data_IF_452897430577
#
_entry.id   IF_452897430577
#
_cell.length_a   1.000
_cell.length_b   1.000
_cell.length_c   1.000
_cell.angle_alpha   90.00
_cell.angle_beta   90.00
_cell.angle_gamma   90.00
#
_symmetry.space_group_name_H-M   'P 1'
#
loop_
_entity.id
_entity.type
_entity.pdbx_description
1 polymer ?
#
# COMPACT_ATOMS: atom_id res chain seq x y z
N UNK A 1 24.13 -6.24 12.09
CA UNK A 1 24.18 -4.66 11.80
C UNK A 1 24.05 -4.54 10.33
N UNK A 2 24.71 -5.06 9.64
CA UNK A 2 24.46 -5.24 7.88
C UNK A 2 23.17 -5.48 7.39
N UNK A 3 22.34 -6.37 7.98
CA UNK A 3 21.01 -6.86 7.73
C UNK A 3 20.12 -5.38 7.69
N UNK A 4 20.29 -5.00 8.90
CA UNK A 4 19.93 -3.70 9.04
C UNK A 4 19.56 -2.56 7.63
N UNK A 5 20.69 -2.25 7.60
CA UNK A 5 21.21 -1.57 6.38
C UNK A 5 20.68 -2.18 4.70
N UNK A 6 21.14 -3.50 4.88
CA UNK A 6 20.64 -3.46 3.27
C UNK A 6 18.84 -3.82 3.07
N UNK A 7 18.38 -3.68 4.94
CA UNK A 7 17.10 -3.48 4.34
C UNK A 7 16.43 -2.05 4.54
N UNK A 8 16.96 -1.63 4.87
CA UNK A 8 16.69 0.07 4.52
C UNK A 8 17.03 0.83 3.15
N UNK A 9 18.43 -0.37 2.64
CA UNK A 9 18.40 0.22 1.05
C UNK A 9 16.95 0.00 0.63
N UNK A 10 16.71 -1.66 0.44
CA UNK A 10 15.74 -2.13 -0.03
C UNK A 10 14.18 -1.40 -0.04
N UNK A 11 14.09 -0.93 1.37
CA UNK A 11 12.27 -0.41 1.79
C UNK A 11 13.12 0.94 0.89
N UNK A 12 13.72 1.91 1.15
CA UNK A 12 14.14 2.78 0.22
C UNK A 12 13.87 2.79 -1.29
N UNK A 13 14.48 1.89 -1.80
CA UNK A 13 14.31 1.96 -3.31
C UNK A 13 12.71 1.19 -3.27
N UNK A 14 12.31 0.34 -2.42
CA UNK A 14 11.11 0.33 -3.13
C UNK A 14 10.02 1.35 -2.96
N UNK A 15 9.77 2.59 -2.22
CA UNK A 15 9.53 3.73 -1.47
C UNK A 15 9.93 4.60 -2.34
N UNK A 16 10.56 4.78 -3.27
CA UNK A 16 10.51 5.55 -5.05
C UNK A 16 10.13 5.30 -5.65
N UNK A 17 10.08 3.49 -6.21
CA UNK A 17 9.21 2.95 -6.90
C UNK A 17 7.74 3.11 -6.35
N UNK A 18 7.27 3.10 -4.83
CA UNK A 18 6.03 3.49 -4.89
C UNK A 18 5.16 4.69 -5.43
N UNK A 19 6.77 5.64 -4.75
CA UNK A 19 6.45 6.83 -5.20
C UNK A 19 6.02 7.87 -6.84
N UNK A 20 6.47 6.83 -7.72
CA UNK A 20 6.39 7.15 -9.09
C UNK A 20 5.16 6.50 -9.69
N UNK A 21 4.93 5.12 -9.07
CA UNK A 21 3.83 4.24 -9.90
C UNK A 21 2.40 4.90 -8.98
N UNK A 22 2.83 5.66 -8.33
CA UNK A 22 1.09 5.74 -7.51
C UNK A 22 1.16 7.16 -7.96
N UNK A 23 1.69 7.57 -9.07
CA UNK A 23 1.67 9.38 -9.69
C UNK A 23 1.80 10.34 -8.45
N UNK A 24 2.85 10.00 -7.55
CA UNK A 24 3.68 10.59 -7.17
C UNK A 24 4.90 11.48 -8.03
N UNK A 25 5.00 11.52 -8.92
CA UNK A 25 6.11 11.90 -9.78
C UNK A 25 6.48 12.92 -9.59
N UNK A 26 8.13 13.56 -9.21
CA UNK A 26 8.60 14.71 -9.66
C UNK A 26 8.22 15.12 -10.90
N UNK A 27 8.35 15.95 -11.18
CA UNK A 27 7.95 16.89 -12.60
C UNK A 27 9.55 16.90 -13.31
N UNK A 28 9.54 16.06 -14.57
CA UNK A 28 11.21 16.72 -14.98
C UNK A 28 11.09 17.42 -15.54
N UNK A 29 12.34 18.97 -15.22
CA UNK A 29 13.11 20.20 -15.22
C UNK A 29 12.20 20.27 -17.14
N UNK A 30 11.58 20.12 -17.68
CA UNK A 30 11.45 20.71 -19.02
C UNK A 30 10.18 21.96 -19.18
N UNK A 31 10.31 23.03 -19.70
CA UNK A 31 9.77 24.03 -19.47
C UNK A 31 8.21 24.05 -20.27
N UNK A 32 7.66 24.14 -19.31
CA UNK A 32 5.88 24.37 -19.65
C UNK A 32 5.68 24.88 -18.44
N UNK A 33 5.59 25.97 -18.33
CA UNK A 33 4.88 26.96 -17.51
C UNK A 33 3.61 27.57 -17.95
N UNK A 34 2.71 27.78 -17.15
CA UNK A 34 1.35 28.07 -17.24
C UNK A 34 0.34 26.74 -17.50
N UNK A 35 0.02 26.34 -16.00
CA UNK A 35 -1.59 26.65 -15.70
C UNK A 35 -1.12 25.90 -14.11
N UNK A 36 -0.84 25.24 -13.27
CA UNK A 36 -0.72 24.85 -12.07
C UNK A 36 0.06 25.41 -11.23
N UNK A 37 0.16 26.36 -10.51
CA UNK A 37 1.41 27.28 -9.95
C UNK A 37 1.14 27.15 -8.14
N UNK A 38 -0.04 26.10 -7.54
CA UNK A 38 0.33 25.86 -6.25
C UNK A 38 0.16 24.85 -5.34
N UNK A 39 0.76 23.64 -6.57
CA UNK A 39 0.68 21.92 -6.42
C UNK A 39 2.16 21.97 -6.35
N UNK A 40 2.79 22.07 -5.13
CA UNK A 40 4.07 21.78 -4.40
C UNK A 40 4.55 20.87 -5.53
N UNK A 41 5.60 21.18 -6.26
CA UNK A 41 6.49 20.67 -7.08
C UNK A 41 7.71 20.02 -6.40
N UNK A 42 8.41 21.12 -5.24
CA UNK A 42 9.26 21.23 -4.48
C UNK A 42 9.54 20.17 -3.29
N UNK A 43 8.48 19.65 -2.88
CA UNK A 43 8.10 18.74 -1.71
C UNK A 43 8.41 17.49 -2.36
N UNK A 44 8.08 16.65 -3.52
CA UNK A 44 8.37 15.81 -3.87
C UNK A 44 9.65 15.36 -4.67
N UNK A 45 10.52 16.51 -5.04
CA UNK A 45 11.84 16.12 -5.55
C UNK A 45 12.99 16.35 -4.40
N UNK A 46 12.52 16.75 -3.07
CA UNK A 46 12.73 17.15 -1.61
C UNK A 46 12.93 15.59 -0.90
N UNK A 47 11.92 15.22 -1.19
CA UNK A 47 12.13 13.72 -0.92
C UNK A 47 12.23 12.64 -1.40
N UNK A 48 13.05 12.34 -2.91
CA UNK A 48 13.59 12.26 -3.60
C UNK A 48 15.22 12.10 -3.38
N UNK A 49 15.93 13.35 -3.26
CA UNK A 49 16.96 13.45 -2.84
C UNK A 49 16.99 13.18 -1.50
N UNK A 50 16.40 13.59 -0.45
CA UNK A 50 16.57 12.71 1.11
C UNK A 50 16.41 11.12 1.36
N UNK A 51 15.60 10.52 0.19
CA UNK A 51 15.66 9.14 0.35
C UNK A 51 16.72 8.43 -0.38
N UNK A 52 17.03 8.95 -1.14
CA UNK A 52 18.44 8.66 -2.11
C UNK A 52 20.17 9.22 -1.16
N UNK A 53 19.48 10.30 -0.03
CA UNK A 53 20.91 10.47 0.52
C UNK A 53 20.61 9.18 1.69
N UNK A 54 19.57 9.21 2.26
CA UNK A 54 19.34 8.16 2.92
C UNK A 54 20.45 6.55 2.80
N UNK A 55 19.69 6.16 0.99
CA UNK A 55 20.40 5.27 0.82
C UNK A 55 22.00 4.93 0.89
N UNK A 56 22.66 6.27 -0.17
CA UNK A 56 23.97 6.46 0.41
C UNK A 56 24.40 6.50 1.12
N UNK A 57 24.09 6.78 2.41
CA UNK A 57 24.76 6.60 3.76
C UNK A 57 24.28 4.98 3.62
N UNK A 58 23.45 4.79 3.99
CA UNK A 58 23.29 3.10 4.06
C UNK A 58 24.17 2.16 3.03
N UNK A 59 24.85 2.39 1.72
CA UNK A 59 26.06 1.84 1.44
C UNK A 59 27.08 2.20 1.50
N UNK A 60 27.25 3.46 2.65
CA UNK A 60 28.55 3.69 2.91
C UNK A 60 29.34 2.78 4.62
N UNK A 61 27.78 2.36 4.99
CA UNK A 61 27.70 1.78 6.66
C UNK A 61 27.74 0.15 6.13
N UNK A 62 27.64 0.05 4.78
CA UNK A 62 27.76 -1.60 4.03
C UNK A 62 29.49 -1.71 3.45
N UNK A 63 29.92 -0.63 3.37
CA UNK A 63 31.59 -0.43 2.78
C UNK A 63 31.22 -0.48 1.20
N UNK A 64 29.94 -0.40 0.47
CA UNK A 64 29.72 0.23 -0.42
C UNK A 64 30.28 1.22 -0.92
N UNK A 65 31.17 1.38 -1.68
CA UNK A 65 32.29 2.90 -1.95
C UNK A 65 31.36 3.59 -3.01
N UNK A 66 30.27 4.74 -2.85
CA UNK A 66 29.51 5.25 -3.88
C UNK A 66 30.24 6.06 -4.43
N UNK A 67 30.61 6.06 -5.70
CA UNK A 67 31.24 7.17 -6.35
C UNK A 67 30.61 8.45 -6.56
N UNK A 68 31.28 9.79 -6.60
CA UNK A 68 31.26 11.42 -6.20
C UNK A 68 29.89 11.62 -7.10
N UNK A 69 29.57 11.00 -8.47
CA UNK A 69 28.59 11.00 -9.59
C UNK A 69 27.07 10.84 -8.99
N UNK A 70 27.42 9.88 -8.13
CA UNK A 70 26.06 9.30 -6.86
C UNK A 70 25.56 10.20 -6.25
N UNK A 71 25.96 11.04 -5.53
CA UNK A 71 25.93 11.69 -4.75
C UNK A 71 24.90 13.02 -4.83
N UNK A 72 24.00 13.05 -6.11
CA UNK A 72 22.99 13.91 -6.09
C UNK A 72 22.38 12.93 -7.27
N UNK A 73 21.38 12.47 -7.20
CA UNK A 73 20.12 11.24 -7.72
C UNK A 73 19.03 12.48 -7.95
N UNK A 74 19.23 13.09 -8.96
CA UNK A 74 18.41 14.25 -9.26
C UNK A 74 17.52 13.99 -10.19
N UNK A 75 17.31 12.61 -11.14
CA UNK A 75 16.10 12.15 -12.08
C UNK A 75 16.59 10.59 -12.33
N UNK A 76 15.30 10.19 -13.07
CA UNK A 76 15.30 8.83 -13.21
C UNK A 76 16.31 8.09 -13.97
N UNK A 77 17.36 8.86 -14.74
CA UNK A 77 18.02 7.51 -15.45
C UNK A 77 19.22 7.95 -14.58
N UNK A 78 19.34 8.92 -13.74
CA UNK A 78 20.39 8.85 -12.65
C UNK A 78 20.07 7.99 -11.91
N UNK A 79 18.88 7.74 -11.20
CA UNK A 79 18.92 6.65 -10.38
C UNK A 79 18.74 5.08 -10.82
N UNK A 80 18.35 4.85 -12.28
CA UNK A 80 18.62 3.74 -12.76
C UNK A 80 19.87 3.22 -13.00
N UNK A 81 21.22 4.26 -13.64
CA UNK A 81 22.50 4.29 -13.38
C UNK A 81 23.31 3.80 -11.83
N UNK A 82 22.36 4.09 -10.79
CA UNK A 82 22.36 3.82 -9.18
C UNK A 82 22.02 2.39 -9.38
N UNK A 83 20.94 2.34 -9.72
CA UNK A 83 20.58 0.76 -9.07
C UNK A 83 21.38 0.14 -10.20
N UNK A 84 21.89 0.27 -10.81
CA UNK A 84 22.59 -0.67 -11.57
C UNK A 84 24.06 -1.09 -10.93
N UNK A 85 25.06 0.49 -10.28
CA UNK A 85 25.57 0.49 -9.50
C UNK A 85 26.17 -0.24 -8.55
N UNK A 86 24.66 0.07 -7.38
CA UNK A 86 24.18 -1.03 -6.17
C UNK A 86 24.14 -2.51 -6.37
N UNK A 87 23.84 -3.24 -7.80
CA UNK A 87 22.83 -4.24 -7.90
C UNK A 87 24.11 -5.77 -7.16
N UNK A 88 25.42 -5.55 -7.75
CA UNK A 88 26.38 -6.66 -7.45
C UNK A 88 26.86 -6.81 -6.02
N UNK A 89 27.37 -5.50 -5.82
CA UNK A 89 27.55 -5.36 -4.11
C UNK A 89 26.41 -5.60 -3.30
N UNK A 90 25.02 -5.23 -3.62
CA UNK A 90 24.11 -5.85 -2.15
C UNK A 90 23.83 -7.01 -2.49
N UNK A 91 23.46 -7.69 -4.10
CA UNK A 91 23.65 -9.03 -4.03
C UNK A 91 24.07 -10.33 -3.37
N UNK A 92 25.76 -9.68 -3.80
CA UNK A 92 27.05 -10.38 -2.91
C UNK A 92 26.70 -10.43 -1.43
N UNK A 93 26.52 -8.72 -0.71
CA UNK A 93 26.41 -8.50 0.92
C UNK A 93 24.61 -9.77 1.41
N UNK A 94 23.73 -9.75 0.64
CA UNK A 94 22.69 -10.11 0.87
C UNK A 94 22.81 -12.09 0.77
N UNK A 95 23.36 -12.21 -0.01
CA UNK A 95 23.96 -13.72 -0.21
C UNK A 95 24.44 -14.47 0.78
N UNK A 96 25.14 -13.52 1.85
CA UNK A 96 25.52 -14.18 2.93
C UNK A 96 24.90 -14.05 4.00
N UNK A 97 23.42 -13.59 4.13
CA UNK A 97 22.99 -13.71 4.72
C UNK A 97 21.64 -15.05 4.87
N UNK A 98 22.17 -16.13 6.14
CA UNK A 98 20.89 -17.00 6.02
C UNK A 98 19.99 -16.72 5.92
N UNK A 99 18.88 -16.79 4.09
CA UNK A 99 17.60 -16.81 4.55
C UNK A 99 16.86 -17.99 4.25
N UNK A 100 15.23 -18.13 4.32
CA UNK A 100 14.84 -19.27 3.88
C UNK A 100 13.97 -19.16 2.21
N UNK A 101 14.50 -19.77 1.20
CA UNK A 101 13.96 -19.31 -0.07
C UNK A 101 12.49 -20.42 0.14
N UNK A 102 11.41 -19.47 -0.33
CA UNK A 102 9.98 -19.94 -1.06
C UNK A 102 9.91 -19.63 -1.94
N UNK A 103 8.77 -20.49 -2.75
CA UNK A 103 8.29 -20.22 -4.05
C UNK A 103 6.84 -20.68 -4.31
N UNK A 104 6.73 -19.59 -4.31
CA UNK A 104 4.81 -19.25 -4.05
C UNK A 104 4.55 -19.35 -6.19
N UNK A 105 3.50 -20.28 -5.99
CA UNK A 105 2.96 -20.66 -7.45
C UNK A 105 1.64 -20.04 -7.70
N UNK A 106 1.21 -18.47 -8.07
CA UNK A 106 -0.16 -18.53 -8.64
C UNK A 106 -0.86 -19.27 -9.45
N UNK A 107 -1.25 -20.43 -8.91
CA UNK A 107 -2.32 -21.03 -9.97
C UNK A 107 -3.86 -20.37 -10.52
N UNK A 108 -4.38 -19.12 -9.19
CA UNK A 108 -5.80 -18.79 -10.13
C UNK A 108 -5.44 -17.53 -11.52
N UNK A 109 -6.00 -17.76 -12.68
CA UNK A 109 -5.54 -16.75 -13.59
C UNK A 109 -6.43 -15.76 -13.78
N UNK A 110 -6.48 -14.27 -14.08
CA UNK A 110 -7.54 -14.03 -14.53
C UNK A 110 -8.83 -14.00 -15.17
N UNK A 111 -10.08 -14.71 -14.56
CA UNK A 111 -11.17 -14.89 -15.78
C UNK A 111 -11.92 -13.64 -15.66
N UNK A 112 -11.93 -12.69 -16.86
CA UNK A 112 -12.69 -11.72 -17.06
C UNK A 112 -14.06 -11.63 -16.72
N UNK A 113 -14.74 -13.20 -17.09
CA UNK A 113 -16.25 -13.13 -17.08
C UNK A 113 -16.76 -13.77 -15.93
N UNK A 114 -15.72 -13.33 -14.48
CA UNK A 114 -16.03 -13.57 -12.85
C UNK A 114 -16.50 -12.04 -12.46
N UNK A 115 -15.94 -11.12 -12.90
CA UNK A 115 -15.59 -10.04 -12.74
C UNK A 115 -16.73 -9.03 -12.72
N UNK A 116 -17.28 -9.43 -14.42
CA UNK A 116 -18.27 -9.02 -14.91
C UNK A 116 -19.84 -8.79 -14.13
N UNK A 117 -19.98 -9.89 -12.63
CA UNK A 117 -20.53 -10.17 -11.96
C UNK A 117 -20.52 -9.28 -10.77
N UNK A 118 -19.60 -8.80 -10.41
CA UNK A 118 -19.28 -7.51 -9.37
C UNK A 118 -20.13 -6.70 -9.41
N UNK A 119 -20.87 -5.87 -10.84
CA UNK A 119 -20.72 -4.68 -11.18
C UNK A 119 -20.14 -3.35 -11.10
N UNK A 120 -18.79 -3.98 -10.77
CA UNK A 120 -17.66 -2.96 -10.83
C UNK A 120 -17.50 -2.46 -12.38
N UNK A 121 -18.36 -1.73 -12.59
CA UNK A 121 -18.46 -0.74 -13.81
C UNK A 121 -16.95 -0.04 -14.20
N UNK A 122 -16.26 -0.22 -15.19
CA UNK A 122 -14.94 0.16 -15.54
C UNK A 122 -14.00 -0.90 -15.24
N UNK A 123 -13.94 -2.03 -14.34
CA UNK A 123 -12.81 -2.75 -14.25
C UNK A 123 -12.33 -3.69 -15.40
N UNK A 124 -13.31 -4.12 -16.19
CA UNK A 124 -12.90 -4.86 -17.42
C UNK A 124 -12.08 -3.88 -18.35
N UNK A 125 -12.07 -2.79 -18.73
CA UNK A 125 -11.59 -2.22 -19.74
C UNK A 125 -10.01 -1.78 -18.79
N UNK A 126 -9.63 -1.82 -17.74
CA UNK A 126 -7.94 -1.84 -16.75
C UNK A 126 -7.76 -3.04 -16.69
N UNK A 127 -8.10 -4.24 -16.65
CA UNK A 127 -7.60 -5.64 -17.26
C UNK A 127 -7.00 -5.75 -18.71
N UNK A 128 -8.16 -5.23 -19.55
CA UNK A 128 -8.09 -5.34 -20.66
C UNK A 128 -6.67 -4.12 -21.11
N UNK A 129 -6.55 -3.08 -21.01
CA UNK A 129 -5.56 -2.54 -20.62
C UNK A 129 -4.10 -2.60 -20.15
N UNK A 130 -4.05 -3.74 -18.72
CA UNK A 130 -2.82 -4.34 -18.08
C UNK A 130 -2.51 -5.60 -19.19
N UNK A 131 -3.48 -6.39 -19.79
CA UNK A 131 -2.84 -7.52 -20.69
C UNK A 131 -2.41 -6.90 -21.59
N UNK A 132 -3.20 -5.84 -22.46
CA UNK A 132 -3.18 -5.52 -24.17
C UNK A 132 -1.49 -4.63 -24.05
N UNK A 133 -1.17 -4.41 -22.48
CA UNK A 133 0.21 -3.75 -22.37
C UNK A 133 2.04 -4.31 -22.72
N UNK A 134 1.99 -3.51 -23.51
CA UNK A 134 3.58 -4.13 -24.07
C UNK A 134 4.86 -3.98 -23.00
N UNK A 135 4.80 -3.67 -22.02
CA UNK A 135 5.00 -3.63 -20.50
C UNK A 135 5.66 -4.46 -20.53
N UNK A 136 7.34 -5.21 -20.52
CA UNK A 136 7.90 -6.66 -20.44
C UNK A 136 8.23 -6.78 -19.01
N UNK A 137 8.14 -7.92 -18.76
CA UNK A 137 8.76 -8.75 -17.25
C UNK A 137 8.10 -7.85 -16.04
N UNK A 138 7.23 -7.60 -16.09
CA UNK A 138 5.89 -7.08 -15.22
C UNK A 138 4.73 -7.96 -14.28
N UNK A 139 4.47 -8.65 -13.25
CA UNK A 139 3.83 -9.49 -12.88
C UNK A 139 2.83 -8.74 -11.77
N UNK A 140 1.48 -8.72 -12.56
CA UNK A 140 0.56 -8.03 -11.43
C UNK A 140 -0.58 -8.96 -11.20
N UNK A 141 -1.11 -9.10 -10.14
CA UNK A 141 -2.10 -10.25 -9.37
C UNK A 141 -2.96 -8.60 -8.74
N UNK A 142 -4.35 -9.33 -8.34
CA UNK A 142 -5.01 -9.16 -7.66
C UNK A 142 -4.92 -9.72 -6.47
N UNK A 143 -5.46 -8.91 -5.59
CA UNK A 143 -5.35 -9.61 -4.09
C UNK A 143 -6.73 -9.23 -3.52
N UNK A 144 -6.44 -9.93 -1.78
CA UNK A 144 -7.54 -9.59 -1.30
C UNK A 144 -8.92 -9.54 -1.91
N UNK A 145 -9.88 -8.85 -1.25
CA UNK A 145 -11.52 -8.84 -1.64
C UNK A 145 -11.53 -8.80 -3.57
N UNK A 146 -10.95 -8.32 -4.05
CA UNK A 146 -10.54 -8.22 -5.80
C UNK A 146 -10.49 -10.03 -6.08
N UNK A 147 -9.53 -10.95 -5.48
CA UNK A 147 -9.11 -12.31 -6.00
C UNK A 147 -10.26 -13.26 -5.15
N UNK A 148 -10.61 -13.48 -4.38
CA UNK A 148 -11.96 -14.13 -3.85
C UNK A 148 -13.31 -13.65 -4.26
N UNK A 149 -13.49 -12.69 -4.54
CA UNK A 149 -14.73 -12.04 -5.54
C UNK A 149 -15.51 -11.56 -4.29
N UNK A 150 -15.23 -11.55 -3.00
CA UNK A 150 -16.61 -10.66 -1.94
C UNK A 150 -15.81 -9.48 -1.94
N UNK A 151 -15.44 -8.77 -2.90
CA UNK A 151 -16.13 -7.09 -3.63
C UNK A 151 -17.09 -6.35 -2.75
N UNK A 152 -16.86 -5.51 -1.76
CA UNK A 152 -17.91 -4.93 -1.33
C UNK A 152 -17.73 -3.40 -1.42
N UNK A 153 -18.38 -1.69 -1.37
CA UNK A 153 -18.29 -0.65 -1.82
C UNK A 153 -17.04 -0.13 -0.60
N UNK A 154 -16.86 -1.20 0.24
CA UNK A 154 -15.97 -0.75 1.30
C UNK A 154 -14.14 -1.45 0.54
N UNK A 155 -14.77 -2.17 0.03
CA UNK A 155 -13.39 -2.86 -0.58
C UNK A 155 -11.84 -1.84 -1.61
N UNK A 156 -11.42 -1.38 -1.29
CA UNK A 156 -10.39 -1.49 -2.43
C UNK A 156 -10.07 -1.92 -3.25
N UNK A 157 -9.62 -1.77 -4.57
CA UNK A 157 -9.20 -2.10 -5.86
C UNK A 157 -7.60 -2.60 -5.54
N UNK A 158 -7.34 -3.65 -4.30
CA UNK A 158 -5.80 -3.85 -4.30
C UNK A 158 -5.43 -4.86 -5.46
N UNK A 159 -4.02 -4.69 -5.98
CA UNK A 159 -2.91 -5.13 -6.87
C UNK A 159 -1.41 -5.13 -6.21
N UNK A 160 -0.97 -6.22 -6.45
CA UNK A 160 0.61 -6.32 -6.62
C UNK A 160 1.03 -6.01 -7.67
N UNK A 161 2.07 -5.00 -7.71
CA UNK A 161 2.89 -4.91 -8.97
C UNK A 161 4.14 -5.90 -8.75
N UNK A 162 4.79 -6.50 -8.93
CA UNK A 162 6.51 -7.00 -9.15
C UNK A 162 7.17 -6.26 -10.34
N UNK A 163 8.15 -5.84 -9.87
CA UNK A 163 9.10 -5.30 -11.16
C UNK A 163 10.64 -5.88 -11.11
N UNK A 164 10.81 -6.42 -12.36
CA UNK A 164 11.72 -7.44 -12.42
C UNK A 164 12.58 -6.32 -13.02
N UNK A 165 14.52 -6.71 -12.70
CA UNK A 165 15.40 -6.11 -13.68
C UNK A 165 15.27 -5.55 -14.71
N UNK A 166 14.32 -6.06 -15.64
CA UNK A 166 14.53 -6.07 -17.32
C UNK A 166 13.81 -5.00 -17.10
N UNK A 167 12.93 -4.40 -16.50
CA UNK A 167 12.00 -2.92 -16.77
C UNK A 167 12.68 -1.67 -15.95
N UNK A 168 13.22 -1.84 -14.81
CA UNK A 168 13.96 -0.81 -13.88
C UNK A 168 15.03 -0.20 -14.82
N UNK A 169 16.17 -1.75 -15.50
CA UNK A 169 17.42 -1.16 -15.81
C UNK A 169 17.65 -0.47 -17.45
N UNK A 170 16.31 -0.24 -17.44
CA UNK A 170 15.83 0.62 -18.50
C UNK A 170 15.18 2.14 -18.03
N UNK A 171 15.80 3.19 -18.28
CA UNK A 171 14.90 4.27 -17.62
C UNK A 171 13.36 4.56 -18.61
N UNK A 172 13.48 4.37 -19.85
CA UNK A 172 12.41 4.65 -20.85
C UNK A 172 11.43 3.93 -20.66
N UNK A 173 11.52 2.42 -20.03
CA UNK A 173 10.89 1.35 -19.53
C UNK A 173 10.31 1.55 -18.23
N UNK A 174 11.19 2.08 -17.78
CA UNK A 174 10.47 2.44 -16.37
C UNK A 174 9.74 3.80 -16.57
N UNK A 175 10.04 4.40 -17.18
CA UNK A 175 8.87 5.36 -17.53
C UNK A 175 7.77 5.40 -17.81
N UNK A 176 7.44 4.42 -19.05
CA UNK A 176 6.42 3.93 -19.50
C UNK A 176 5.51 3.31 -18.20
N UNK A 177 6.21 2.19 -17.93
CA UNK A 177 5.45 1.69 -16.64
C UNK A 177 4.70 2.55 -15.91
N UNK A 178 5.76 3.72 -14.91
CA UNK A 178 5.43 4.36 -14.33
C UNK A 178 3.98 5.45 -14.74
N UNK A 179 4.08 5.80 -16.00
CA UNK A 179 3.09 6.60 -16.62
C UNK A 179 1.68 5.28 -16.64
N UNK A 180 1.95 3.73 -17.14
CA UNK A 180 0.95 3.01 -17.60
C UNK A 180 0.38 2.70 -15.66
N UNK A 181 0.85 2.42 -14.73
CA UNK A 181 0.26 2.46 -13.59
C UNK A 181 -0.03 3.10 -13.01
N UNK A 182 0.51 4.83 -13.20
CA UNK A 182 -0.12 6.03 -12.97
C UNK A 182 -1.28 6.06 -13.48
N UNK A 183 -1.19 5.78 -14.68
CA UNK A 183 -2.99 5.82 -15.41
C UNK A 183 -4.17 4.07 -14.21
N UNK A 184 -3.28 3.24 -14.34
CA UNK A 184 -4.57 2.52 -13.82
C UNK A 184 -4.49 2.86 -12.27
N UNK A 185 -3.40 3.32 -11.38
CA UNK A 185 -3.82 3.49 -10.19
C UNK A 185 -5.23 4.71 -10.40
N UNK A 186 -5.60 5.66 -10.95
CA UNK A 186 -6.49 6.74 -11.24
C UNK A 186 -7.37 5.87 -11.73
N UNK A 187 -7.23 4.98 -12.49
CA UNK A 187 -8.62 4.41 -13.01
C UNK A 187 -9.51 3.75 -11.88
N UNK A 188 -8.39 2.91 -10.69
CA UNK A 188 -9.22 2.33 -9.69
C UNK A 188 -9.49 3.43 -8.84
N UNK A 189 -9.40 4.94 -8.60
CA UNK A 189 -10.01 6.22 -7.65
C UNK A 189 -10.89 6.52 -8.69
N UNK A 190 -11.46 6.26 -9.98
CA UNK A 190 -12.41 6.71 -10.39
C UNK A 190 -13.20 5.59 -10.24
N UNK A 191 -13.27 4.58 -10.24
CA UNK A 191 -14.51 3.09 -9.35
C UNK A 191 -14.65 3.32 -7.84
N UNK A 192 -13.65 3.54 -7.51
CA UNK A 192 -13.94 3.89 -5.73
C UNK A 192 -13.02 5.13 -5.61
N UNK A 193 -14.11 6.80 -5.55
CA UNK A 193 -13.69 7.58 -5.29
C UNK A 193 -12.48 7.98 -3.37
N UNK A 194 -13.14 7.01 -2.45
CA UNK A 194 -12.63 6.54 -1.47
C UNK A 194 -11.54 5.78 -1.28
N UNK A 195 -11.02 5.32 -2.25
CA UNK A 195 -9.90 4.24 -2.24
C UNK A 195 -8.79 5.08 -1.54
N UNK A 196 -8.04 4.55 -0.71
CA UNK A 196 -6.96 5.04 -0.63
C UNK A 196 -5.63 4.04 -0.93
N UNK A 197 -5.46 2.80 -1.19
CA UNK A 197 -4.40 1.99 -1.23
C UNK A 197 -3.59 2.45 -2.85
N UNK A 198 -2.67 2.47 -3.28
CA UNK A 198 -2.30 2.33 -4.22
C UNK A 198 -1.61 0.93 -4.69
N UNK A 199 -0.86 1.01 -6.15
CA UNK A 199 -0.22 -0.33 -6.06
C UNK A 199 0.97 -0.74 -5.26
N UNK A 200 0.57 -2.11 -4.80
CA UNK A 200 1.64 -2.46 -3.62
C UNK A 200 2.93 -2.84 -4.91
N UNK A 201 3.84 -2.01 -4.56
CA UNK A 201 5.19 -2.60 -5.36
C UNK A 201 5.91 -3.13 -4.52
N UNK A 202 6.57 -4.59 -5.41
CA UNK A 202 7.74 -5.14 -5.32
C UNK A 202 8.81 -4.73 -5.92
N UNK A 203 9.98 -5.05 -6.22
CA UNK A 203 10.90 -4.99 -6.50
C UNK A 203 11.77 -6.44 -6.88
N UNK A 204 12.58 -6.89 -7.55
CA UNK A 204 13.62 -8.01 -6.93
C UNK A 204 14.77 -7.58 -6.16
N UNK A 205 14.85 -6.58 -5.69
CA UNK A 205 15.99 -6.36 -4.50
C UNK A 205 14.49 -6.84 -2.92
N UNK A 206 13.64 -6.61 -3.19
CA UNK A 206 12.86 -7.34 -2.37
C UNK A 206 13.16 -8.44 -2.15
N UNK A 207 12.44 -8.72 -3.17
CA UNK A 207 12.43 -11.08 -3.47
C UNK A 207 13.99 -11.22 -3.02
N UNK A 208 15.12 -10.35 -2.47
CA UNK A 208 16.49 -10.70 -1.82
C UNK A 208 16.50 -10.86 -0.41
N UNK A 209 15.82 -10.33 0.06
CA UNK A 209 15.57 -10.31 1.15
C UNK A 209 14.01 -9.83 1.76
N UNK A 210 13.29 -10.70 1.49
CA UNK A 210 11.64 -10.00 1.88
C UNK A 210 10.92 -9.94 3.10
N UNK A 211 10.60 -9.38 3.59
CA UNK A 211 10.21 -8.74 4.68
C UNK A 211 8.47 -9.11 4.51
N UNK A 212 8.30 -9.86 5.10
CA UNK A 212 6.89 -10.36 5.34
C UNK A 212 5.48 -9.41 5.87
N UNK A 213 6.01 -8.39 6.65
CA UNK A 213 5.47 -7.34 6.66
C UNK A 213 4.44 -6.37 6.31
N UNK A 214 5.54 -6.63 4.86
CA UNK A 214 5.06 -5.41 3.50
C UNK A 214 3.64 -6.09 3.17
N UNK A 215 3.95 -7.54 2.60
CA UNK A 215 2.81 -8.37 2.28
C UNK A 215 2.59 -9.84 2.39
N UNK A 216 2.30 -10.35 3.98
CA UNK A 216 2.15 -11.27 4.12
C UNK A 216 2.35 -13.08 3.05
N UNK A 217 2.97 -13.71 3.01
CA UNK A 217 3.01 -15.03 1.63
C UNK A 217 1.29 -15.41 1.51
N UNK A 218 0.72 -15.76 2.98
CA UNK A 218 -0.85 -16.39 3.12
C UNK A 218 -1.47 -15.31 1.89
N UNK A 219 -1.22 -14.10 1.44
CA UNK A 219 -2.01 -13.28 0.69
C UNK A 219 -1.83 -14.10 -0.86
N UNK A 220 -0.60 -14.66 -1.08
CA UNK A 220 -0.82 -14.91 -2.22
C UNK A 220 -1.27 -16.47 -3.05
N UNK A 221 -1.73 -17.25 -1.60
CA UNK A 221 -2.56 -18.41 -1.59
C UNK A 221 -3.99 -17.83 -2.56
N UNK A 222 -4.88 -17.25 -2.29
CA UNK A 222 -5.86 -16.19 -3.28
C UNK A 222 -5.55 -15.25 -4.41
N UNK A 223 -4.56 -14.74 -4.53
CA UNK A 223 -3.75 -14.02 -5.63
C UNK A 223 -4.14 -14.45 -7.02
N UNK A 224 -4.95 -13.33 -7.58
CA UNK A 224 -5.26 -13.91 -9.02
C UNK A 224 -4.14 -12.98 -10.24
N UNK A 225 -3.86 -13.77 -10.62
CA UNK A 225 -2.27 -12.94 -12.14
C UNK A 225 -3.66 -12.86 -12.88
N UNK A 226 -3.18 -11.24 -13.09
CA UNK A 226 -3.33 -10.68 -14.37
C UNK A 226 -2.88 -10.79 -15.29
N UNK A 227 -1.07 -10.78 -15.85
CA UNK A 227 -0.18 -10.40 -16.29
C UNK A 227 0.97 -10.77 -15.87
N UNK A 228 2.11 -11.41 -16.54
CA UNK A 228 3.23 -11.82 -16.12
C UNK A 228 3.49 -13.38 -15.61
N UNK A 229 4.54 -13.03 -14.61
CA UNK A 229 5.41 -14.25 -14.16
C UNK A 229 4.28 -14.97 -13.18
N UNK A 230 3.84 -16.25 -13.19
CA UNK A 230 2.77 -17.29 -12.08
C UNK A 230 3.83 -17.66 -10.36
N UNK A 231 4.97 -18.01 -11.29
CA UNK A 231 5.99 -18.12 -10.14
C UNK A 231 6.98 -17.16 -9.47
N UNK A 232 7.21 -17.35 -8.63
CA UNK A 232 8.14 -15.71 -7.07
C UNK A 232 8.52 -16.77 -6.18
N UNK A 233 9.57 -16.20 -6.43
CA UNK A 233 10.98 -16.62 -5.36
C UNK A 233 10.80 -15.57 -4.40
N UNK A 234 10.97 -16.17 -2.82
CA UNK A 234 11.15 -15.19 -1.92
C UNK A 234 12.06 -15.57 -1.42
N UNK A 235 12.92 -14.90 -0.57
CA UNK A 235 14.02 -15.03 0.49
C UNK A 235 13.81 -14.17 2.02
N UNK A 236 13.36 -15.36 2.61
CA UNK A 236 12.37 -14.09 3.44
C UNK A 236 13.26 -14.18 4.67
N UNK A 237 13.02 -12.55 4.87
CA UNK A 237 13.93 -12.31 6.27
C UNK A 237 13.27 -12.66 7.69
N UNK A 238 14.02 -13.34 8.53
CA UNK A 238 13.71 -13.82 9.84
C UNK A 238 13.31 -13.80 10.50
N UNK A 239 12.45 -12.10 10.31
CA UNK A 239 11.98 -10.96 11.80
C UNK A 239 10.53 -10.78 11.50
N UNK A 240 9.73 -10.65 12.35
CA UNK A 240 8.90 -10.04 12.72
C UNK A 240 8.74 -9.34 13.53
N UNK A 241 9.50 -7.92 12.97
CA UNK A 241 9.75 -6.83 13.91
C UNK A 241 8.97 -5.52 12.71
N UNK A 242 8.71 -6.37 11.73
CA UNK A 242 8.03 -4.94 10.40
C UNK A 242 6.64 -5.40 10.88
N UNK A 243 5.88 -6.77 11.27
CA UNK A 243 4.52 -6.61 11.88
C UNK A 243 4.49 -5.85 12.81
N UNK A 244 5.12 -5.87 14.01
CA UNK A 244 4.97 -4.88 15.52
C UNK A 244 5.18 -3.03 14.85
N UNK A 245 6.02 -3.22 14.09
CA UNK A 245 6.03 -1.74 13.34
C UNK A 245 4.78 -1.46 12.89
N UNK A 246 4.27 -2.30 11.77
CA UNK A 246 3.05 -1.75 11.07
C UNK A 246 1.63 -1.57 12.47
N UNK A 247 1.93 -2.78 13.63
CA UNK A 247 1.15 -2.50 13.96
C UNK A 247 0.95 -1.45 15.33
N UNK A 248 1.88 -1.00 15.93
CA UNK A 248 2.19 0.40 16.37
C UNK A 248 1.54 1.76 15.60
N UNK A 249 2.01 1.82 14.14
CA UNK A 249 1.82 2.57 13.61
C UNK A 249 0.33 2.79 13.31
N UNK A 250 -0.30 1.82 13.07
CA UNK A 250 -1.86 1.37 12.87
C UNK A 250 -2.39 1.78 14.39
N UNK A 251 -1.93 1.41 15.48
CA UNK A 251 -2.94 2.14 16.72
C UNK A 251 -2.55 3.67 16.92
N UNK A 252 -1.25 4.23 16.75
CA UNK A 252 -1.50 5.87 16.74
C UNK A 252 -2.34 6.03 15.48
N UNK A 253 -2.52 5.69 14.33
CA UNK A 253 -3.16 6.28 13.48
C UNK A 253 -4.82 6.25 14.12
N UNK A 254 -4.97 5.19 14.27
CA UNK A 254 -6.41 5.08 14.95
C UNK A 254 -6.99 6.02 15.96
N UNK A 255 -5.86 6.48 16.92
CA UNK A 255 -5.90 7.24 17.83
C UNK A 255 -5.78 8.72 17.39
N UNK A 256 -5.11 9.06 16.35
CA UNK A 256 -5.45 10.14 15.59
C UNK A 256 -6.65 10.69 14.96
N UNK A 257 -7.43 9.27 14.28
CA UNK A 257 -8.45 9.82 13.77
C UNK A 257 -9.69 9.51 14.88
N UNK A 258 -9.51 8.96 15.93
CA UNK A 258 -10.49 9.42 16.76
C UNK A 258 -10.32 10.49 17.27
N UNK A 259 -9.37 11.40 17.88
CA UNK A 259 -8.72 12.85 17.79
C UNK A 259 -9.64 13.93 17.03
N UNK A 260 -9.28 13.31 15.78
CA UNK A 260 -9.96 14.56 14.83
C UNK A 260 -11.66 14.03 14.93
N UNK A 261 -12.07 12.56 14.81
CA UNK A 261 -13.44 12.88 15.30
C UNK A 261 -14.17 13.60 16.11
N UNK A 262 -13.67 13.34 17.32
CA UNK A 262 -13.94 13.99 18.65
C UNK A 262 -13.98 15.75 18.46
N UNK A 263 -13.05 16.50 17.62
CA UNK A 263 -12.69 17.42 17.67
C UNK A 263 -13.67 18.16 16.81
N UNK A 264 -14.02 17.08 15.68
CA UNK A 264 -14.74 17.75 14.72
C UNK A 264 -16.74 17.28 14.65
N UNK A 265 -16.82 16.42 15.96
CA UNK A 265 -17.94 16.13 16.24
C UNK A 265 -18.75 14.83 15.44
N UNK A 266 -17.60 14.69 14.58
CA UNK A 266 -17.61 13.43 13.64
C UNK A 266 -16.71 13.22 12.28
N UNK A 267 -16.23 12.22 11.51
CA UNK A 267 -15.11 12.11 10.71
C UNK A 267 -16.02 11.76 9.27
N UNK A 268 -15.10 12.37 8.27
CA UNK A 268 -15.52 12.57 6.76
C UNK A 268 -14.78 11.00 6.12
N UNK A 269 -16.04 10.69 5.25
CA UNK A 269 -15.94 9.04 4.30
C UNK A 269 -14.83 8.58 4.04
N UNK A 270 -13.52 9.29 3.76
CA UNK A 270 -12.61 9.13 3.87
C UNK A 270 -11.76 8.67 4.74
N UNK A 271 -11.92 9.47 5.41
CA UNK A 271 -10.90 9.00 7.22
C UNK A 271 -12.10 7.97 7.74
N UNK A 272 -13.09 7.79 7.69
CA UNK A 272 -13.72 6.54 8.22
C UNK A 272 -13.31 5.10 7.71
N UNK A 273 -13.14 5.71 6.59
CA UNK A 273 -12.73 4.30 5.73
C UNK A 273 -11.06 3.74 6.45
N UNK A 274 -10.55 4.63 6.40
CA UNK A 274 -9.02 4.28 6.88
C UNK A 274 -9.62 3.84 8.19
N UNK A 275 -9.92 4.54 9.76
CA UNK A 275 -9.97 4.45 10.55
C UNK A 275 -10.83 2.87 10.93
N UNK A 276 -11.55 2.49 9.81
CA UNK A 276 -12.30 0.83 9.97
C UNK A 276 -11.30 -0.31 9.11
N UNK A 277 -10.47 0.18 7.71
CA UNK A 277 -9.31 -0.73 7.29
C UNK A 277 -8.45 -0.80 8.23
N UNK A 278 -7.81 -0.03 9.68
CA UNK A 278 -6.74 -0.03 10.57
C UNK A 278 -7.34 -0.96 11.41
N UNK A 279 -8.89 -0.76 11.92
CA UNK A 279 -9.24 -1.64 13.15
C UNK A 279 -9.49 -3.22 12.13
N UNK A 280 -9.66 -2.98 11.07
CA UNK A 280 -9.98 -4.57 11.07
C UNK A 280 -8.46 -5.13 10.37
N UNK A 281 -7.18 -4.67 10.14
CA UNK A 281 -5.97 -5.20 9.77
C UNK A 281 -5.39 -5.44 11.05
N UNK A 282 -5.68 -4.96 12.44
CA UNK A 282 -4.71 -4.70 13.68
C UNK A 282 -4.90 -5.95 14.52
N UNK A 283 -5.89 -6.91 13.95
CA UNK A 283 -5.72 -7.99 14.51
C UNK A 283 -4.53 -9.43 13.86
N UNK A 284 -4.56 -9.26 12.75
CA UNK A 284 -3.75 -9.82 11.70
C UNK A 284 -2.46 -9.39 11.99
N UNK A 285 -2.20 -8.30 12.16
CA UNK A 285 -0.78 -7.94 12.63
C UNK A 285 -0.15 -8.53 14.05
N UNK A 286 -0.90 -8.47 14.87
CA UNK A 286 -0.97 -8.97 16.28
C UNK A 286 -0.51 -10.60 16.19
N UNK A 287 -1.67 -11.46 15.31
CA UNK A 287 -1.25 -12.71 14.89
C UNK A 287 0.45 -12.78 14.38
N UNK A 288 0.12 -12.22 13.38
CA UNK A 288 1.46 -11.99 12.30
C UNK A 288 3.13 -12.18 13.21
N UNK A 289 2.78 -11.24 14.30
CA UNK A 289 4.08 -10.85 15.36
C UNK A 289 4.16 -11.95 15.94
N UNK A 290 3.41 -12.84 16.54
CA UNK A 290 3.59 -14.08 17.21
C UNK A 290 3.69 -14.94 16.10
N UNK A 291 4.31 -15.09 14.76
CA UNK A 291 4.43 -16.08 14.08
C UNK A 291 3.00 -16.65 13.54
N UNK A 292 2.23 -16.21 13.64
CA UNK A 292 0.81 -16.30 12.85
C UNK A 292 0.48 -16.11 11.75
N UNK A 293 0.61 -16.62 10.69
CA UNK A 293 0.63 -16.03 9.32
C UNK A 293 -0.96 -16.51 9.05
N UNK A 294 -1.74 -15.58 9.97
CA UNK A 294 -3.01 -14.93 9.29
C UNK A 294 -3.52 -14.12 8.33
N UNK A 295 -4.38 -14.48 7.28
CA UNK A 295 -4.94 -13.55 6.58
C UNK A 295 -6.02 -12.49 7.43
N UNK A 296 -6.52 -11.10 6.94
CA UNK A 296 -7.35 -10.27 7.68
C UNK A 296 -8.36 -11.29 8.47
N UNK A 297 -9.08 -11.62 7.07
CA UNK A 297 -10.60 -12.85 7.60
C UNK A 297 -10.49 -13.50 8.48
N UNK A 298 -9.04 -14.74 8.49
CA UNK A 298 -8.94 -15.42 9.62
C UNK A 298 -8.51 -14.65 10.53
N UNK A 299 -7.77 -13.78 11.22
CA UNK A 299 -7.51 -13.07 12.29
C UNK A 299 -8.97 -12.56 12.78
N UNK A 300 -9.76 -11.67 12.02
CA UNK A 300 -10.92 -11.25 12.21
C UNK A 300 -11.94 -12.65 12.62
N UNK A 301 -11.87 -13.59 12.42
CA UNK A 301 -12.19 -14.67 13.19
C UNK A 301 -11.83 -15.10 14.29
N UNK A 302 -10.41 -15.14 14.60
CA UNK A 302 -9.70 -15.54 15.68
C UNK A 302 -10.03 -14.43 16.63
N UNK A 303 -10.25 -13.12 16.38
CA UNK A 303 -9.86 -12.28 17.44
C UNK A 303 -10.01 -12.58 18.77
N UNK A 304 -11.11 -13.37 18.95
CA UNK A 304 -11.98 -13.88 19.96
C UNK A 304 -10.53 -14.86 21.62
N UNK A 305 -9.33 -14.89 20.59
CA UNK A 305 -8.35 -15.90 20.91
C UNK A 305 -7.50 -14.79 21.95
N UNK A 306 -7.84 -13.43 21.29
CA UNK A 306 -6.64 -11.93 22.21
C UNK A 306 -7.22 -11.08 22.26
N UNK A 307 -8.63 -10.86 22.63
CA UNK A 307 -9.28 -9.92 23.02
C UNK A 307 -10.47 -10.02 24.31
N UNK A 308 -10.54 -9.25 24.62
CA UNK A 308 -11.77 -8.93 25.23
C UNK A 308 -13.44 -8.83 24.90
N UNK A 309 -14.33 -9.40 25.21
CA UNK A 309 -15.49 -9.09 24.79
C UNK A 309 -15.75 -7.63 24.78
N UNK A 310 -15.77 -6.84 25.37
CA UNK A 310 -15.65 -5.46 25.12
C UNK A 310 -14.62 -4.98 23.97
N UNK A 311 -13.32 -5.58 23.92
CA UNK A 311 -12.63 -4.91 22.38
C UNK A 311 -13.38 -5.62 21.21
N UNK A 312 -13.71 -6.85 21.68
CA UNK A 312 -14.61 -7.13 20.23
C UNK A 312 -14.85 -6.55 20.14
N UNK A 313 -16.35 -5.56 20.67
CA UNK A 313 -17.12 -4.70 19.37
C UNK A 313 -16.58 -3.66 19.11
N UNK A 314 -15.10 -3.31 19.07
CA UNK A 314 -14.81 -2.84 17.82
C UNK A 314 -14.08 -3.20 16.68
N UNK A 315 -14.26 -4.76 16.44
CA UNK A 315 -13.87 -5.69 15.41
C UNK A 315 -15.19 -5.36 14.66
N UNK A 316 -16.58 -5.89 16.06
CA UNK A 316 -18.01 -5.71 14.95
C UNK A 316 -18.63 -4.75 14.51
N UNK A 317 -17.95 -3.84 15.10
CA UNK A 317 -18.82 -2.08 14.68
C UNK A 317 -17.86 -1.92 13.31
N UNK A 318 -16.77 -2.38 13.18
CA UNK A 318 -15.95 -2.17 12.16
C UNK A 318 -16.50 -3.05 11.35
N UNK A 319 -16.54 -4.19 11.56
CA UNK A 319 -17.40 -4.67 10.25
C UNK A 319 -18.65 -4.33 9.88
N UNK A 320 -19.12 -3.99 10.82
CA UNK A 320 -20.92 -3.59 11.11
C UNK A 320 -20.41 -2.49 9.42
N UNK A 321 -20.23 -1.50 9.60
CA UNK A 321 -19.38 -0.40 8.81
C UNK A 321 -19.04 -0.65 7.54
N UNK A 322 -18.20 -1.77 7.33
CA UNK A 322 -17.40 -2.36 6.16
C UNK A 322 -19.21 -2.74 5.34
N UNK A 323 -20.19 -3.78 5.86
CA UNK A 323 -21.12 -4.26 5.18
C UNK A 323 -21.90 -3.16 4.75
N UNK A 324 -22.63 -2.12 5.72
CA UNK A 324 -23.09 -0.69 5.53
C UNK A 324 -22.38 0.22 4.42
N UNK A 325 -21.61 0.17 4.15
CA UNK A 325 -20.62 1.59 3.76
C UNK A 325 -21.24 2.03 2.15
N UNK A 326 -22.07 1.23 1.39
CA UNK A 326 -22.26 1.40 0.19
C UNK A 326 -23.10 3.24 0.39
N UNK A 327 -24.04 3.21 0.95
CA UNK A 327 -24.47 4.79 1.14
C UNK A 327 -23.32 6.06 0.76
N UNK A 328 -22.64 5.85 1.70
CA UNK A 328 -21.14 6.54 1.58
C UNK A 328 -20.54 6.85 0.65
N UNK A 329 -20.33 5.99 -0.78
CA UNK A 329 -20.07 5.94 -2.32
C UNK A 329 -21.12 6.37 -3.06
N UNK A 330 -22.24 5.86 -2.35
CA UNK A 330 -23.33 6.25 -3.39
C UNK A 330 -24.28 7.75 -3.46
N UNK A 331 -23.88 8.26 -2.68
CA UNK A 331 -24.53 9.61 -2.43
C UNK A 331 -23.94 10.88 -3.20
N UNK A 332 -25.21 11.95 -3.55
CA UNK A 332 -24.72 12.93 -4.28
C UNK A 332 -23.65 13.78 -4.18
N UNK A 333 -23.32 14.01 -2.81
CA UNK A 333 -21.66 14.90 -2.91
C UNK A 333 -20.71 13.94 -3.23
N UNK A 334 -20.45 12.56 -2.81
CA UNK A 334 -19.92 11.62 -3.21
C UNK A 334 -19.75 11.69 -5.04
N UNK A 335 -20.74 11.51 -5.87
CA UNK A 335 -20.90 11.30 -6.98
C UNK A 335 -20.60 12.89 -8.29
N UNK A 336 -20.22 14.09 -7.52
CA UNK A 336 -20.17 14.96 -7.52
C UNK A 336 -19.04 15.64 -7.39
N UNK A 337 -17.98 15.01 -6.24
CA UNK A 337 -16.65 15.09 -6.25
C UNK A 337 -16.12 14.17 -7.07
N UNK A 338 -16.84 12.97 -7.54
CA UNK A 338 -16.44 12.25 -8.44
C UNK A 338 -15.86 12.53 -9.79
N UNK A 339 -16.50 13.45 -10.17
CA UNK A 339 -17.15 14.62 -11.44
C UNK A 339 -15.60 15.64 -11.41
N UNK A 340 -16.10 16.04 -10.32
CA UNK A 340 -15.29 16.84 -10.10
C UNK A 340 -13.63 16.48 -10.44
N UNK A 341 -12.93 15.46 -9.79
CA UNK A 341 -12.08 14.85 -9.54
C UNK A 341 -11.33 14.41 -10.95
N UNK A 342 -12.28 13.95 -11.49
CA UNK A 342 -12.24 13.26 -12.96
C UNK A 342 -11.64 14.29 -14.03
N UNK A 343 -12.30 15.90 -13.56
CA UNK A 343 -11.69 17.20 -14.66
C UNK A 343 -10.37 17.26 -13.95
N UNK A 344 -10.52 18.01 -12.37
CA UNK A 344 -9.47 18.65 -12.18
C UNK A 344 -8.11 17.98 -11.37
N UNK A 345 -8.18 16.82 -11.24
CA UNK A 345 -7.41 15.44 -10.88
C UNK A 345 -6.69 15.09 -12.12
N UNK A 346 -5.60 15.08 -12.55
CA UNK A 346 -4.91 14.37 -13.29
C UNK A 346 -3.82 13.02 -12.72
N UNK A 347 -3.64 13.54 -11.89
CA UNK A 347 -2.72 11.91 -10.95
C UNK A 347 -3.71 11.38 -9.99
N UNK A 348 -3.42 10.09 -9.33
CA UNK A 348 -4.08 9.49 -8.42
C UNK A 348 -4.05 10.28 -6.81
N UNK A 349 -2.74 10.75 -6.64
CA UNK A 349 -2.60 11.26 -5.31
C UNK A 349 -3.42 12.75 -4.84
N UNK A 350 -3.57 13.68 -6.25
CA UNK A 350 -4.11 14.65 -6.19
C UNK A 350 -5.69 14.75 -5.95
N UNK A 351 -6.12 13.36 -6.82
CA UNK A 351 -7.69 12.50 -6.59
C UNK A 351 -7.67 12.05 -4.92
N UNK A 352 -6.76 11.60 -4.25
CA UNK A 352 -6.99 10.95 -3.18
C UNK A 352 -6.90 12.31 -1.93
N UNK A 353 -5.97 13.39 -2.21
CA UNK A 353 -5.67 14.82 -1.06
C UNK A 353 -7.34 15.02 -1.41
N UNK A 354 -7.69 15.25 -2.75
CA UNK A 354 -9.24 15.95 -2.78
C UNK A 354 -10.39 15.11 -2.12
N UNK A 355 -9.88 13.97 -2.00
CA UNK A 355 -11.29 12.84 -1.51
C UNK A 355 -11.27 13.05 0.33
N UNK A 356 -9.89 13.07 0.75
CA UNK A 356 -9.40 12.92 2.02
C UNK A 356 -9.89 14.60 2.74
N UNK A 357 -9.77 15.26 1.82
CA UNK A 357 -10.46 17.43 2.15
C UNK A 357 -11.87 17.29 2.21
N UNK A 358 -12.29 16.31 1.15
CA UNK A 358 -13.64 17.04 0.93
C UNK A 358 -14.98 16.19 1.04
N UNK A 359 -14.28 14.70 1.37
CA UNK A 359 -15.36 13.95 1.41
C UNK A 359 -16.38 13.83 2.24
N UNK A 360 -17.65 13.02 2.45
CA UNK A 360 -19.04 13.75 2.74
C UNK A 360 -18.55 13.37 4.52
N UNK A 361 -19.67 14.45 5.60
CA UNK A 361 -19.28 14.45 6.82
C UNK A 361 -20.04 12.98 7.56
N UNK A 362 -19.72 12.22 8.30
CA UNK A 362 -20.85 11.31 9.35
C UNK A 362 -20.33 12.49 10.34
N UNK A 363 -21.72 12.42 10.80
CA UNK A 363 -21.63 12.51 12.43
C UNK A 363 -21.79 11.99 13.19
N UNK A 364 -21.05 11.79 14.96
CA UNK A 364 -20.83 10.79 16.00
C UNK A 364 -22.36 10.49 16.06
N UNK A 365 -23.43 11.27 15.76
CA UNK A 365 -24.82 10.74 15.97
C UNK A 365 -25.47 9.47 14.85
N UNK A 366 -24.70 10.06 13.71
CA UNK A 366 -24.84 9.15 12.71
C UNK A 366 -24.84 7.57 12.68
N UNK A 367 -26.03 6.52 12.22
CA UNK A 367 -25.57 4.98 12.59
C UNK A 367 -24.44 4.26 12.06
N UNK A 368 -23.95 5.49 11.41
CA UNK A 368 -21.78 4.56 10.73
C UNK A 368 -20.98 5.66 11.43
N UNK A 369 -21.53 6.48 12.47
CA UNK A 369 -20.53 7.67 13.09
C UNK A 369 -19.53 7.01 14.08
N UNK A 370 -18.93 7.76 14.82
CA UNK A 370 -18.20 7.23 15.72
C UNK A 370 -18.89 7.75 17.45
N UNK A 371 -19.92 6.52 17.70
CA UNK A 371 -20.68 7.14 18.68
C UNK A 371 -19.82 7.23 20.23
N UNK A 372 -20.27 7.86 20.97
CA UNK A 372 -19.57 7.67 22.27
C UNK A 372 -19.01 6.34 22.79
N UNK A 373 -20.36 5.27 22.36
CA UNK A 373 -19.93 3.95 22.73
C UNK A 373 -18.83 3.07 22.03
N UNK A 374 -19.18 3.32 20.55
CA UNK A 374 -18.09 3.00 19.71
C UNK A 374 -16.29 3.50 20.29
N UNK A 375 -16.65 4.55 20.17
CA UNK A 375 -15.27 4.90 20.62
C UNK A 375 -14.91 4.51 22.39
N UNK A 376 -15.76 4.18 23.00
CA UNK A 376 -15.54 3.22 24.48
C UNK A 376 -14.55 2.09 24.10
N UNK A 377 -15.51 1.53 23.00
CA UNK A 377 -14.66 -0.27 22.54
C UNK A 377 -13.39 0.09 21.83
N UNK A 378 -12.84 1.09 21.18
CA UNK A 378 -12.00 1.09 20.07
C UNK A 378 -10.83 1.62 20.85
N UNK A 379 -11.23 1.75 22.17
CA UNK A 379 -10.37 2.78 23.26
C UNK A 379 -9.97 1.57 24.07
N UNK A 380 -10.61 0.38 24.09
CA UNK A 380 -10.17 -1.01 25.30
C UNK A 380 -9.37 -1.87 23.97
N UNK A 381 -10.07 -1.79 22.55
CA UNK A 381 -9.04 -2.43 21.72
C UNK A 381 -7.65 -2.33 20.90
N UNK A 382 -7.25 -0.68 21.48
CA UNK A 382 -6.28 -0.24 21.32
C UNK A 382 -5.65 -0.49 23.01
N UNK A 383 -5.95 -0.12 24.02
CA UNK A 383 -5.58 -0.84 24.77
C UNK A 383 -4.74 -2.26 25.16
N UNK A 384 -5.46 -3.32 24.57
CA UNK A 384 -5.28 -4.29 24.86
C UNK A 384 -4.52 -4.96 23.51
N UNK A 385 -4.69 -3.68 22.94
CA UNK A 385 -3.72 -4.44 21.56
C UNK A 385 -1.93 -4.00 21.61
N UNK A 386 -1.88 -2.34 22.61
CA UNK A 386 -0.93 -2.59 22.73
C UNK A 386 0.31 -3.19 23.67
N UNK A 387 -0.94 -3.76 25.20
CA UNK A 387 -0.60 -5.05 26.32
C UNK A 387 0.09 -6.48 25.18
N UNK A 388 -0.68 -6.91 24.27
CA UNK A 388 -0.22 -7.97 23.27
C UNK A 388 1.05 -7.79 22.64
N UNK A 389 1.41 -6.73 22.19
CA UNK A 389 2.52 -6.19 21.38
C UNK A 389 3.88 -5.84 22.54
N UNK A 390 3.45 -5.36 23.88
CA UNK A 390 4.66 -5.47 24.48
C UNK A 390 4.82 -6.93 25.67
N UNK A 391 4.35 -7.69 25.77
CA UNK A 391 4.22 -9.20 25.95
C UNK A 391 5.00 -9.74 24.61
N UNK A 392 4.92 -9.43 23.54
CA UNK A 392 5.63 -10.15 22.71
C UNK A 392 7.38 -10.17 22.20
N UNK A 393 7.85 -8.99 23.40
CA UNK A 393 9.05 -8.29 23.31
C UNK A 393 9.52 -8.86 24.55
N UNK A 394 9.68 -9.78 24.95
CA UNK A 394 9.86 -10.11 25.88
C UNK A 394 10.11 -11.83 25.31
#
# INVERSE_FOLDING_TARGET
>A
MSIKYSQNIILSIRYIFQCLFNGYLPKPRYKLDYLISEFDNSYYFWRFSLVTEAIIENCYLLGIEVKPYFQKINNIYKFVDFLHFIKEPLEKILLTYKTDTHIVKINNIIEKQKYKFLDINGLIPIIDLIQNSTLKDISIFFHGSMADLKYTAFSDIDDLVIINQTTWCNADFLIQTAKLLSQIARKYQNIDPLQHHGHWVITDFDLLLYDQSYIPLVIFDEAVLISGNSEIKFNLMPSSQGFIINALETIKSIYNRLNFSQKHNGINAFNLKCLVGEIAILPAYIFQSKGLMFSKSIAIANAHQIYSEEALQAIIWASKIREEFQPLVNNKTTKLLKKVAQVSCFRRHQAETFYRKWSFWVSNTHKLGISKQAKKFIMKFLEESNLLLTESNY
#
